data_IF_288840605883
#
_entry.id   IF_288840605883
#
_cell.length_a   1.000
_cell.length_b   1.000
_cell.length_c   1.000
_cell.angle_alpha   90.00
_cell.angle_beta   90.00
_cell.angle_gamma   90.00
#
_symmetry.space_group_name_H-M   'P 1'
#
loop_
_entity.id
_entity.type
_entity.pdbx_description
1 polymer ?
#
# COMPACT_ATOMS: atom_id res chain seq x y z
N UNK A 1 12.90 35.80 -11.08
CA UNK A 1 12.42 35.00 -9.89
C UNK A 1 11.82 34.25 -10.22
N UNK A 2 11.82 32.59 -9.79
CA UNK A 2 10.99 31.70 -10.06
C UNK A 2 10.02 31.38 -8.59
N UNK A 3 8.79 31.20 -9.09
CA UNK A 3 7.88 31.23 -8.40
C UNK A 3 7.27 29.39 -8.59
N UNK A 4 7.39 28.87 -7.27
CA UNK A 4 6.70 27.41 -7.66
C UNK A 4 4.95 27.67 -7.28
N UNK A 5 4.02 26.59 -8.06
CA UNK A 5 2.72 26.50 -7.93
C UNK A 5 2.57 25.05 -8.38
N UNK A 6 1.60 24.29 -7.68
CA UNK A 6 1.07 23.11 -7.77
C UNK A 6 2.28 21.94 -7.27
N UNK A 7 1.13 20.36 -7.81
CA UNK A 7 1.93 19.74 -7.06
C UNK A 7 2.78 19.28 -8.08
N UNK A 8 3.03 19.40 -8.79
CA UNK A 8 4.44 19.26 -10.36
C UNK A 8 3.97 17.33 -10.30
N UNK A 9 5.01 16.50 -11.02
CA UNK A 9 5.42 15.55 -11.03
C UNK A 9 6.43 15.01 -10.71
N UNK A 10 6.11 13.46 -10.30
CA UNK A 10 7.26 12.63 -10.02
C UNK A 10 7.27 11.29 -10.89
N UNK A 11 8.57 11.13 -11.23
CA UNK A 11 8.86 9.60 -12.13
C UNK A 11 9.85 9.27 -10.80
N UNK A 12 9.93 7.70 -10.48
CA UNK A 12 10.57 6.64 -9.99
C UNK A 12 10.70 5.91 -11.20
N UNK A 13 12.39 5.65 -11.47
CA UNK A 13 13.16 4.85 -12.02
C UNK A 13 13.83 4.22 -11.10
N UNK A 14 13.28 2.21 -11.33
CA UNK A 14 14.24 1.22 -10.46
C UNK A 14 15.57 1.32 -10.81
N UNK A 15 16.52 0.90 -10.03
CA UNK A 15 17.77 0.59 -10.33
C UNK A 15 18.38 -0.21 -9.75
N UNK A 16 17.84 -1.05 -8.57
CA UNK A 16 18.07 -2.27 -8.40
C UNK A 16 16.92 -2.79 -7.07
N UNK A 17 16.99 -4.07 -8.07
CA UNK A 17 15.78 -5.03 -6.68
C UNK A 17 15.76 -4.84 -5.32
N UNK A 18 14.79 -5.44 -4.65
CA UNK A 18 15.45 -6.04 -3.38
C UNK A 18 16.65 -6.50 -2.49
N UNK A 19 17.20 -7.52 -3.51
CA UNK A 19 17.98 -8.22 -3.76
C UNK A 19 19.31 -7.43 -3.57
N UNK A 20 19.24 -6.11 -4.26
CA UNK A 20 20.00 -5.51 -4.61
C UNK A 20 21.08 -5.94 -6.11
N UNK A 21 20.27 -6.89 -7.21
CA UNK A 21 20.37 -6.87 -8.60
C UNK A 21 20.44 -5.82 -9.07
N UNK A 22 20.96 -5.66 -10.45
CA UNK A 22 20.69 -3.98 -11.08
C UNK A 22 19.36 -4.69 -11.62
N UNK A 23 18.20 -3.93 -11.87
CA UNK A 23 17.21 -3.80 -12.77
C UNK A 23 17.53 -3.65 -14.16
N UNK A 24 17.31 -4.80 -15.13
CA UNK A 24 17.40 -4.45 -16.97
C UNK A 24 16.63 -3.93 -17.13
N UNK A 25 16.33 -3.08 -17.97
CA UNK A 25 15.76 -2.03 -19.02
C UNK A 25 14.43 -1.63 -17.96
N UNK A 26 15.11 -1.05 -16.98
CA UNK A 26 13.96 0.07 -15.85
C UNK A 26 12.83 0.55 -16.58
N UNK A 27 11.40 0.09 -16.13
CA UNK A 27 10.35 1.15 -16.80
C UNK A 27 10.16 2.16 -15.46
N UNK A 28 10.32 3.46 -15.81
CA UNK A 28 9.69 4.24 -15.80
C UNK A 28 8.51 4.43 -14.94
N UNK A 29 7.96 4.93 -13.80
CA UNK A 29 6.71 5.08 -13.19
C UNK A 29 6.56 6.51 -12.87
N UNK A 30 5.51 6.73 -13.14
CA UNK A 30 4.86 8.18 -13.05
C UNK A 30 3.84 8.30 -11.78
N UNK A 31 3.87 8.96 -10.38
CA UNK A 31 3.31 8.72 -9.52
C UNK A 31 1.87 9.33 -10.60
N UNK A 32 0.91 8.60 -10.11
CA UNK A 32 -0.53 9.45 -10.73
C UNK A 32 -1.27 10.23 -9.44
N UNK A 33 -1.69 11.28 -10.01
CA UNK A 33 -2.73 12.39 -9.65
C UNK A 33 -2.00 13.07 -8.43
N UNK A 34 -0.69 13.16 -8.33
CA UNK A 34 0.19 14.34 -7.56
C UNK A 34 -0.73 15.59 -7.11
N UNK A 35 -0.70 15.18 -5.38
CA UNK A 35 -1.07 16.07 -4.77
C UNK A 35 -0.32 16.68 -3.70
N UNK A 36 0.95 16.59 -2.94
CA UNK A 36 1.83 16.80 -2.94
C UNK A 36 2.82 15.98 -2.90
N UNK A 37 4.35 17.36 -2.60
CA UNK A 37 5.42 16.34 -2.90
C UNK A 37 6.50 17.90 -2.55
N UNK A 38 7.45 16.77 -1.77
CA UNK A 38 8.57 17.57 -1.29
C UNK A 38 9.83 17.35 -1.11
N UNK A 39 10.63 17.76 -0.86
CA UNK A 39 12.58 17.41 -0.55
C UNK A 39 12.52 18.17 0.51
N UNK A 40 12.96 17.83 1.20
CA UNK A 40 13.81 18.18 2.63
C UNK A 40 15.46 18.07 2.61
N UNK A 41 16.24 19.03 2.59
CA UNK A 41 17.72 19.21 3.05
C UNK A 41 17.50 19.06 4.45
N UNK A 42 18.14 18.08 5.52
CA UNK A 42 18.67 18.96 6.80
C UNK A 42 19.96 18.19 7.23
N UNK A 43 20.76 18.99 7.95
CA UNK A 43 22.13 18.72 8.56
C UNK A 43 22.44 18.84 9.82
N UNK A 44 23.05 17.80 10.04
CA UNK A 44 23.51 17.88 11.80
C UNK A 44 24.55 19.28 11.63
N UNK A 45 24.42 20.40 12.82
CA UNK A 45 25.49 21.02 12.90
C UNK A 45 26.06 20.60 14.06
N UNK A 46 27.71 20.09 14.27
CA UNK A 46 28.80 20.07 15.37
C UNK A 46 29.09 21.95 15.89
N UNK A 47 28.98 21.74 16.77
CA UNK A 47 29.59 22.97 17.49
C UNK A 47 30.44 22.71 18.97
N UNK A 48 31.53 23.22 18.96
CA UNK A 48 32.75 23.06 19.59
C UNK A 48 32.73 24.27 20.51
N UNK A 49 32.54 23.90 21.92
CA UNK A 49 32.28 25.08 23.22
C UNK A 49 33.31 24.87 23.85
N UNK A 50 34.06 25.99 24.49
CA UNK A 50 34.84 26.50 25.78
C UNK A 50 34.07 26.51 26.95
N UNK A 51 34.97 27.08 27.82
CA UNK A 51 34.04 27.42 28.95
C UNK A 51 32.84 28.77 29.04
N UNK A 52 33.20 29.68 27.75
CA UNK A 52 32.06 30.10 27.74
C UNK A 52 30.86 30.03 27.01
N UNK A 53 29.73 30.83 27.27
CA UNK A 53 28.32 30.66 26.51
C UNK A 53 28.19 30.26 25.02
N UNK A 54 29.30 30.95 24.13
CA UNK A 54 29.30 30.75 22.94
C UNK A 54 29.92 29.66 22.50
N UNK A 55 29.58 28.92 21.32
CA UNK A 55 30.32 28.22 20.24
C UNK A 55 32.11 28.48 20.05
N UNK A 56 32.88 28.08 20.04
CA UNK A 56 34.41 28.64 19.59
C UNK A 56 34.23 28.66 17.85
N UNK A 57 33.78 26.90 17.87
CA UNK A 57 33.71 26.93 16.21
C UNK A 57 32.53 26.08 15.73
N UNK A 58 32.09 25.66 14.83
CA UNK A 58 30.72 25.00 14.26
C UNK A 58 31.27 24.62 12.64
N UNK A 59 30.91 22.66 12.98
CA UNK A 59 30.84 22.07 11.70
C UNK A 59 29.66 21.49 11.30
N UNK A 60 29.29 21.21 9.94
CA UNK A 60 28.55 21.14 9.05
C UNK A 60 28.68 19.09 9.82
N UNK A 61 27.74 18.19 9.98
CA UNK A 61 28.23 17.04 10.37
C UNK A 61 27.38 16.33 9.40
N UNK A 62 26.81 15.26 9.46
CA UNK A 62 25.55 14.22 9.02
C UNK A 62 24.49 14.98 7.78
N UNK A 63 24.13 14.88 6.39
CA UNK A 63 23.79 15.23 5.95
C UNK A 63 22.83 14.75 5.10
N UNK A 64 21.35 14.69 5.37
CA UNK A 64 20.00 14.08 4.53
C UNK A 64 19.06 14.54 4.34
N UNK A 65 18.69 13.90 2.84
CA UNK A 65 18.06 14.01 1.77
C UNK A 65 16.56 13.55 2.44
N UNK A 66 15.64 13.65 2.62
CA UNK A 66 14.24 13.34 2.82
C UNK A 66 13.07 13.45 1.64
N UNK A 67 12.29 12.66 0.86
CA UNK A 67 11.56 13.05 -0.03
C UNK A 67 10.11 12.55 0.50
N UNK A 68 9.03 12.92 0.51
CA UNK A 68 7.82 12.67 0.68
C UNK A 68 6.95 13.36 -0.60
N UNK A 69 6.18 12.61 -1.17
CA UNK A 69 5.34 12.34 -2.33
C UNK A 69 3.73 11.78 -1.72
N UNK A 70 2.61 12.36 -2.09
CA UNK A 70 1.12 12.24 -1.85
C UNK A 70 0.54 12.15 -3.49
N UNK A 71 -0.12 11.41 -3.90
CA UNK A 71 -0.94 10.41 -5.02
C UNK A 71 -1.86 10.10 -4.68
N UNK A 72 -3.30 10.69 -5.43
CA UNK A 72 -4.42 10.38 -4.97
C UNK A 72 -4.86 8.66 -6.04
N UNK A 73 -3.95 7.95 -7.25
CA UNK A 73 -4.02 6.76 -7.74
C UNK A 73 -2.85 5.75 -6.95
N UNK A 74 -3.58 4.88 -6.94
CA UNK A 74 -2.68 3.61 -6.50
C UNK A 74 -2.07 2.68 -7.56
N UNK A 75 -0.61 2.28 -7.99
CA UNK A 75 -0.58 1.34 -9.03
C UNK A 75 0.19 -0.02 -8.12
N UNK A 76 -0.03 -0.75 -8.59
CA UNK A 76 0.49 -1.65 -8.09
C UNK A 76 1.89 -1.73 -8.44
N UNK A 77 2.51 -1.28 -9.76
CA UNK A 77 4.02 -1.10 -9.80
C UNK A 77 4.57 0.18 -9.44
N UNK A 78 4.26 0.72 -8.89
CA UNK A 78 4.48 1.56 -7.77
C UNK A 78 5.10 1.27 -7.05
N UNK A 79 3.92 0.77 -5.86
CA UNK A 79 4.05 0.30 -4.59
C UNK A 79 5.17 -1.08 -4.69
N UNK A 80 5.23 -2.16 -5.66
CA UNK A 80 6.22 -2.93 -5.56
C UNK A 80 7.58 -2.53 -6.06
N UNK A 81 7.43 -1.71 -7.09
CA UNK A 81 9.10 -1.25 -7.62
C UNK A 81 9.22 -0.16 -7.02
N UNK A 82 8.79 0.53 -6.47
CA UNK A 82 9.53 1.64 -5.40
C UNK A 82 9.65 1.36 -3.93
N UNK A 83 8.69 -0.01 -3.38
CA UNK A 83 9.32 -0.04 -2.33
C UNK A 83 9.54 -1.55 -1.60
N UNK A 84 8.40 -2.04 -1.93
CA UNK A 84 9.01 -3.58 -1.98
C UNK A 84 9.72 -4.74 -2.49
N UNK A 85 9.89 -4.13 -3.69
CA UNK A 85 10.70 -5.28 -4.69
C UNK A 85 10.28 -6.35 -5.19
N UNK A 86 9.23 -6.95 -5.03
CA UNK A 86 8.62 -8.19 -4.56
C UNK A 86 8.56 -8.68 -5.95
N UNK A 87 7.80 -10.25 -6.47
CA UNK A 87 7.73 -10.66 -7.64
C UNK A 87 6.01 -10.09 -7.43
N UNK A 88 5.72 -9.46 -8.78
CA UNK A 88 4.01 -9.21 -8.70
C UNK A 88 3.46 -10.64 -9.62
N UNK A 89 2.42 -11.33 -8.73
CA UNK A 89 1.06 -12.25 -9.57
C UNK A 89 0.28 -11.25 -10.39
N UNK A 90 -0.07 -11.79 -10.83
CA UNK A 90 -1.69 -11.29 -11.68
C UNK A 90 -2.95 -12.28 -12.16
N UNK A 91 -3.40 -12.17 -12.48
CA UNK A 91 -4.65 -12.88 -12.99
C UNK A 91 -6.07 -13.66 -11.73
N UNK A 92 -5.36 -13.32 -10.73
CA UNK A 92 -6.49 -13.67 -9.51
C UNK A 92 -6.68 -12.73 -8.38
N UNK A 93 -8.08 -12.01 -7.98
CA UNK A 93 -8.06 -11.37 -7.25
C UNK A 93 -8.67 -11.90 -5.69
N UNK A 94 -7.92 -11.84 -4.58
CA UNK A 94 -9.15 -12.76 -3.25
C UNK A 94 -9.74 -11.10 -3.28
N UNK A 95 -10.98 -10.97 -2.58
CA UNK A 95 -11.51 -10.32 -2.18
C UNK A 95 -12.51 -10.89 -1.03
N UNK A 96 -13.06 -10.02 -0.30
CA UNK A 96 -14.39 -10.00 1.04
C UNK A 96 -15.67 -9.86 0.46
N UNK A 97 -15.99 -10.83 0.70
CA UNK A 97 -17.99 -10.12 0.53
C UNK A 97 -18.70 -10.14 2.14
N UNK A 98 -18.88 -8.94 2.00
CA UNK A 98 -19.33 -8.63 3.53
C UNK A 98 -20.62 -8.37 3.30
N UNK A 99 -21.99 -9.41 3.89
CA UNK A 99 -23.34 -9.43 3.74
C UNK A 99 -23.98 -8.37 4.60
N UNK A 100 -24.54 -7.87 3.98
CA UNK A 100 -25.25 -6.36 4.29
C UNK A 100 -27.20 -6.88 4.54
N UNK A 101 -26.98 -7.93 3.53
CA UNK A 101 -28.15 -7.97 2.85
C UNK A 101 -29.23 -9.09 3.79
N UNK A 102 -28.52 -10.12 3.90
CA UNK A 102 -28.94 -11.35 4.88
C UNK A 102 -29.64 -12.52 4.05
N UNK A 103 -29.57 -13.43 4.13
CA UNK A 103 -30.55 -14.98 4.03
C UNK A 103 -31.46 -15.26 4.97
N UNK A 104 -32.52 -15.63 4.78
CA UNK A 104 -33.46 -16.73 5.85
C UNK A 104 -33.04 -18.45 5.70
N UNK A 105 -33.03 -18.87 6.45
CA UNK A 105 -32.44 -20.00 7.01
C UNK A 105 -33.16 -20.89 6.47
N UNK A 106 -33.49 -22.04 5.35
CA UNK A 106 -34.53 -22.29 4.51
C UNK A 106 -35.08 -23.55 5.79
N UNK A 107 -36.43 -24.34 5.06
CA UNK A 107 -36.32 -25.55 6.05
C UNK A 107 -35.92 -26.28 5.94
N UNK A 108 -35.52 -26.91 4.56
CA UNK A 108 -35.15 -28.35 3.85
C UNK A 108 -34.06 -28.00 3.14
N UNK A 109 -32.84 -28.38 2.98
CA UNK A 109 -31.98 -29.01 3.70
C UNK A 109 -31.22 -28.20 5.08
N UNK A 110 -32.09 -26.96 5.58
CA UNK A 110 -31.11 -26.03 6.71
C UNK A 110 -30.12 -25.78 6.04
N UNK A 111 -29.65 -25.52 4.76
CA UNK A 111 -28.47 -25.23 4.73
C UNK A 111 -28.58 -23.70 3.15
N UNK A 112 -27.28 -23.19 3.22
CA UNK A 112 -27.08 -21.91 2.56
C UNK A 112 -26.14 -22.22 1.52
N UNK A 113 -26.13 -22.36 0.72
CA UNK A 113 -25.20 -22.39 -0.40
C UNK A 113 -24.35 -20.75 -0.61
N UNK A 114 -23.34 -20.34 -0.97
CA UNK A 114 -22.68 -18.90 -1.25
C UNK A 114 -22.60 -19.25 -2.35
N UNK A 115 -23.16 -18.00 -3.37
CA UNK A 115 -22.48 -17.82 -4.84
C UNK A 115 -21.86 -16.83 -4.50
N UNK A 116 -20.23 -16.71 -4.95
CA UNK A 116 -19.47 -15.76 -4.94
C UNK A 116 -19.54 -14.67 -5.79
N UNK A 117 -19.77 -13.53 -6.18
CA UNK A 117 -19.63 -12.44 -6.99
C UNK A 117 -18.59 -12.49 -8.24
N UNK A 118 -19.34 -12.52 -9.30
CA UNK A 118 -18.03 -13.01 -10.70
C UNK A 118 -18.03 -14.15 -11.11
N UNK A 119 -18.51 -15.38 -10.37
CA UNK A 119 -18.55 -16.37 -10.93
C UNK A 119 -16.86 -17.31 -9.83
N UNK A 120 -16.73 -16.36 -9.08
CA UNK A 120 -15.54 -16.19 -7.87
C UNK A 120 -15.75 -17.96 -7.38
N UNK A 121 -14.77 -18.19 -6.54
CA UNK A 121 -14.90 -19.63 -5.83
C UNK A 121 -14.04 -19.10 -4.49
N UNK A 122 -15.31 -19.71 -3.63
CA UNK A 122 -15.10 -19.75 -2.17
C UNK A 122 -14.06 -20.22 -1.81
N UNK A 123 -13.24 -19.55 -0.37
CA UNK A 123 -12.07 -19.92 0.30
C UNK A 123 -11.96 -20.22 1.28
N UNK A 124 -12.66 -18.94 2.18
CA UNK A 124 -12.51 -19.16 3.73
C UNK A 124 -13.70 -18.17 4.10
N UNK A 125 -14.17 -19.44 5.39
CA UNK A 125 -15.79 -18.12 6.36
C UNK A 125 -14.58 -16.98 6.79
N UNK A 126 -15.37 -15.88 6.71
CA UNK A 126 -15.41 -14.77 7.97
C UNK A 126 -16.08 -14.81 8.76
N UNK A 127 -17.23 -15.49 8.86
CA UNK A 127 -17.99 -15.96 10.40
C UNK A 127 -19.62 -15.34 9.48
N UNK A 128 -20.53 -16.21 10.47
CA UNK A 128 -21.97 -15.55 10.04
C UNK A 128 -22.09 -14.82 11.93
N UNK A 129 -22.80 -13.87 11.17
CA UNK A 129 -23.85 -12.97 11.94
C UNK A 129 -25.39 -13.38 12.00
N UNK A 130 -26.12 -13.09 13.17
CA UNK A 130 -27.64 -13.45 13.21
C UNK A 130 -28.52 -12.34 13.09
N UNK A 131 -29.47 -12.00 13.37
CA UNK A 131 -30.36 -10.59 13.12
C UNK A 131 -29.85 -9.61 13.84
N UNK A 132 -29.60 -9.97 15.05
CA UNK A 132 -29.25 -8.87 15.95
C UNK A 132 -27.56 -8.09 15.68
N UNK A 133 -26.91 -8.94 14.66
CA UNK A 133 -25.90 -8.53 14.10
C UNK A 133 -24.47 -9.49 15.27
N UNK A 134 -25.03 -10.52 15.91
CA UNK A 134 -24.43 -11.40 17.02
C UNK A 134 -23.43 -12.39 16.05
N UNK A 135 -22.36 -12.44 16.51
CA UNK A 135 -21.45 -13.66 16.09
C UNK A 135 -22.13 -15.15 16.03
N UNK A 136 -22.75 -15.93 15.44
CA UNK A 136 -22.88 -17.38 15.49
C UNK A 136 -21.80 -18.13 15.81
N UNK A 137 -21.86 -19.35 16.56
CA UNK A 137 -20.82 -20.07 16.68
C UNK A 137 -20.15 -21.06 15.65
N UNK A 138 -19.26 -21.04 14.80
CA UNK A 138 -19.00 -22.18 13.90
C UNK A 138 -18.27 -23.54 14.67
N UNK A 139 -18.70 -24.55 13.94
CA UNK A 139 -18.10 -25.92 14.59
C UNK A 139 -18.05 -26.89 13.56
N UNK A 140 -17.53 -28.04 13.96
CA UNK A 140 -16.80 -28.53 12.47
C UNK A 140 -17.93 -29.30 12.03
N UNK A 141 -19.24 -30.00 12.46
CA UNK A 141 -19.91 -30.53 12.41
C UNK A 141 -21.68 -30.63 13.16
N UNK A 142 -22.80 -30.92 12.81
CA UNK A 142 -23.82 -31.17 13.75
C UNK A 142 -24.06 -29.71 14.23
N UNK A 143 -24.54 -29.00 13.48
CA UNK A 143 -24.45 -27.54 14.44
C UNK A 143 -26.01 -27.64 15.56
N UNK A 144 -25.66 -27.13 16.61
CA UNK A 144 -26.54 -27.20 17.78
C UNK A 144 -27.53 -25.35 17.18
N UNK A 145 -28.54 -24.98 17.63
CA UNK A 145 -29.39 -23.67 17.74
C UNK A 145 -28.47 -22.60 17.96
N UNK A 146 -28.23 -21.90 17.54
CA UNK A 146 -27.15 -20.58 17.17
C UNK A 146 -25.82 -21.09 16.70
N UNK A 147 -26.21 -22.05 16.22
CA UNK A 147 -24.50 -22.68 15.54
C UNK A 147 -24.33 -22.73 14.18
N UNK A 148 -23.41 -22.88 13.56
CA UNK A 148 -23.51 -23.40 12.08
C UNK A 148 -22.38 -24.07 11.82
N UNK A 149 -22.05 -24.76 10.59
CA UNK A 149 -20.70 -25.39 10.06
C UNK A 149 -20.69 -25.10 8.73
N UNK A 150 -19.08 -25.44 7.96
CA UNK A 150 -19.29 -24.40 6.75
C UNK A 150 -18.42 -25.52 6.01
N UNK A 151 -18.59 -26.33 5.20
CA UNK A 151 -17.75 -26.93 4.10
C UNK A 151 -16.69 -26.19 3.07
N UNK A 152 -15.54 -26.75 2.97
CA UNK A 152 -14.93 -26.07 1.72
C UNK A 152 -15.79 -25.60 0.36
N UNK A 153 -16.64 -26.17 0.32
CA UNK A 153 -17.74 -25.25 -1.14
C UNK A 153 -18.47 -24.57 -0.82
N UNK A 154 -18.62 -23.53 0.37
CA UNK A 154 -19.19 -22.50 1.01
C UNK A 154 -20.78 -22.92 0.87
N UNK A 155 -20.90 -24.34 1.58
CA UNK A 155 -21.96 -24.83 1.94
C UNK A 155 -22.17 -24.52 3.78
N UNK A 156 -23.05 -23.67 4.24
CA UNK A 156 -23.24 -23.03 5.48
C UNK A 156 -24.54 -24.09 5.52
N UNK A 157 -24.41 -25.41 6.66
CA UNK A 157 -25.28 -26.09 7.90
C UNK A 157 -25.85 -25.18 8.85
N UNK A 158 -27.51 -25.08 8.74
CA UNK A 158 -27.79 -24.62 10.36
C UNK A 158 -28.33 -25.79 10.91
N UNK A 159 -28.94 -25.50 12.07
CA UNK A 159 -29.61 -26.19 13.04
C UNK A 159 -31.12 -25.90 12.91
N UNK A 160 -31.86 -27.18 12.57
CA UNK A 160 -33.51 -27.18 12.45
C UNK A 160 -34.60 -25.98 13.31
N UNK A 161 -33.93 -26.04 14.82
CA UNK A 161 -34.65 -24.98 15.46
C UNK A 161 -34.15 -23.38 15.04
N UNK A 162 -33.01 -23.00 13.54
CA UNK A 162 -32.76 -21.78 13.41
C UNK A 162 -33.52 -21.44 12.09
N UNK A 163 -34.54 -22.50 11.47
CA UNK A 163 -35.26 -22.04 10.25
C UNK A 163 -35.74 -20.78 10.47
N UNK A 164 -35.97 -20.09 9.26
CA UNK A 164 -36.92 -18.91 9.44
C UNK A 164 -35.93 -17.81 9.74
N UNK A 165 -34.64 -18.01 10.93
CA UNK A 165 -34.11 -16.71 11.17
C UNK A 165 -33.04 -15.94 10.04
N UNK A 166 -32.87 -15.02 10.25
CA UNK A 166 -32.16 -14.22 8.70
C UNK A 166 -30.76 -14.21 9.76
N UNK A 167 -29.83 -14.65 8.68
CA UNK A 167 -28.46 -14.71 8.88
C UNK A 167 -27.60 -14.15 7.86
N UNK A 168 -26.33 -13.50 8.02
CA UNK A 168 -25.16 -12.34 7.09
C UNK A 168 -24.10 -13.67 7.48
N UNK A 169 -23.53 -13.66 6.28
CA UNK A 169 -23.00 -14.66 5.59
C UNK A 169 -21.68 -13.64 5.09
N UNK A 170 -20.61 -13.72 5.71
CA UNK A 170 -18.78 -13.07 5.20
C UNK A 170 -18.11 -14.49 5.04
N UNK A 171 -18.07 -14.28 4.31
CA UNK A 171 -16.43 -14.77 3.35
C UNK A 171 -15.72 -14.32 2.71
N UNK A 172 -14.75 -15.07 2.22
CA UNK A 172 -13.16 -14.29 1.51
C UNK A 172 -13.15 -15.69 0.44
N UNK A 173 -13.04 -14.90 -1.21
CA UNK A 173 -13.35 -15.82 -2.26
C UNK A 173 -12.31 -14.99 -3.14
N UNK A 174 -12.35 -15.72 -3.86
CA UNK A 174 -11.11 -15.73 -5.16
C UNK A 174 -12.04 -15.31 -6.86
N UNK A 175 -11.60 -14.12 -7.35
CA UNK A 175 -11.79 -14.65 -8.96
C UNK A 175 -10.70 -14.11 -9.84
N UNK A 176 -11.12 -14.56 -11.23
CA UNK A 176 -10.21 -14.42 -11.89
C UNK A 176 -10.19 -13.20 -12.70
N UNK A 177 -8.95 -11.86 -12.62
CA UNK A 177 -9.22 -10.49 -13.09
C UNK A 177 -7.97 -10.65 -14.09
N UNK A 178 -7.91 -10.19 -14.62
CA UNK A 178 -6.63 -9.79 -15.58
C UNK A 178 -5.77 -8.64 -15.00
N UNK A 179 -6.41 -8.07 -14.68
CA UNK A 179 -5.92 -6.74 -14.31
C UNK A 179 -5.41 -6.81 -12.73
N UNK A 180 -5.95 -7.66 -11.94
CA UNK A 180 -5.65 -8.15 -10.50
C UNK A 180 -4.50 -8.22 -10.46
N UNK A 181 -3.43 -7.18 -9.45
CA UNK A 181 -2.39 -7.58 -8.74
C UNK A 181 -1.99 -7.83 -7.67
N UNK A 182 -1.25 -8.96 -7.13
CA UNK A 182 -0.83 -9.43 -5.39
C UNK A 182 0.73 -9.33 -5.51
N UNK A 183 1.05 -8.51 -4.91
CA UNK A 183 2.47 -8.69 -4.01
C UNK A 183 2.37 -9.58 -2.53
N UNK A 184 3.42 -10.13 -2.39
CA UNK A 184 3.14 -11.23 -1.35
C UNK A 184 4.46 -10.63 -0.87
N UNK A 185 4.55 -9.80 0.57
CA UNK A 185 5.64 -9.07 0.84
C UNK A 185 6.04 -9.87 2.04
N UNK A 186 7.71 -10.48 1.71
CA UNK A 186 8.24 -11.33 2.34
C UNK A 186 9.32 -11.00 3.71
N UNK A 187 9.15 -12.01 4.33
CA UNK A 187 10.10 -11.02 5.51
C UNK A 187 11.67 -11.45 4.97
N UNK A 188 12.38 -10.23 4.73
CA UNK A 188 13.93 -10.49 4.05
C UNK A 188 14.68 -9.85 5.32
N UNK A 189 16.11 -9.81 4.69
CA UNK A 189 16.74 -9.81 5.11
C UNK A 189 17.18 -8.12 5.85
N UNK A 190 17.54 -7.93 6.94
CA UNK A 190 18.14 -6.50 7.15
C UNK A 190 18.58 -5.70 5.82
N UNK A 191 18.26 -4.65 5.56
CA UNK A 191 19.16 -3.83 4.71
C UNK A 191 18.51 -4.08 3.23
N UNK A 192 17.44 -5.14 3.03
CA UNK A 192 17.07 -5.69 1.54
C UNK A 192 16.13 -4.72 1.32
N UNK A 193 15.71 -3.25 0.03
CA UNK A 193 15.21 -2.69 -0.21
C UNK A 193 15.37 -2.29 -1.66
N UNK A 194 14.57 -2.16 -2.59
CA UNK A 194 14.76 -1.64 -3.55
C UNK A 194 14.95 -0.10 -3.46
N UNK A 195 16.27 0.41 -4.71
CA UNK A 195 16.53 1.51 -4.86
C UNK A 195 16.24 2.03 -5.88
N UNK A 196 15.37 3.08 -6.30
CA UNK A 196 15.30 3.73 -7.11
C UNK A 196 15.76 5.24 -7.61
N UNK A 197 15.99 5.60 -8.70
CA UNK A 197 16.10 7.36 -9.32
C UNK A 197 15.03 8.10 -9.13
N UNK A 198 15.24 9.05 -8.41
CA UNK A 198 13.93 9.83 -8.50
C UNK A 198 13.76 11.53 -9.41
N UNK A 199 13.24 11.88 -10.15
CA UNK A 199 12.71 12.77 -11.11
C UNK A 199 11.29 13.91 -10.40
N UNK A 200 11.76 15.01 -9.80
CA UNK A 200 10.71 15.81 -9.06
C UNK A 200 10.75 16.74 -9.85
N UNK A 201 9.72 17.29 -10.22
CA UNK A 201 9.41 18.56 -11.64
C UNK A 201 8.37 19.25 -10.70
N UNK A 202 8.45 20.80 -10.89
CA UNK A 202 7.22 21.96 -10.75
C UNK A 202 7.10 22.89 -11.94
N UNK A 203 6.56 23.07 -12.73
CA UNK A 203 6.24 23.96 -13.93
C UNK A 203 5.26 24.96 -12.93
N UNK A 204 5.56 26.07 -13.79
CA UNK A 204 4.77 27.67 -13.24
C UNK A 204 5.18 28.81 -14.21
N UNK A 205 4.04 29.31 -14.76
CA UNK A 205 4.17 30.40 -15.74
C UNK A 205 5.74 29.78 -16.80
N UNK A 206 5.68 29.00 -17.61
CA UNK A 206 6.37 28.44 -18.67
C UNK A 206 8.00 28.34 -18.11
N UNK A 207 8.34 28.38 -16.68
CA UNK A 207 9.21 28.30 -15.76
C UNK A 207 9.98 27.14 -15.15
N UNK A 208 10.74 26.07 -14.85
CA UNK A 208 10.78 24.95 -14.38
C UNK A 208 11.46 24.59 -13.73
N UNK A 209 11.29 23.75 -12.46
CA UNK A 209 12.25 23.47 -11.38
C UNK A 209 12.73 21.87 -11.50
N UNK A 210 13.23 21.20 -12.07
CA UNK A 210 13.49 20.07 -11.17
C UNK A 210 15.14 19.51 -10.52
N UNK A 211 14.28 18.41 -10.10
CA UNK A 211 15.56 17.75 -8.74
C UNK A 211 15.60 15.69 -9.34
N UNK A 212 16.64 16.22 -9.63
CA UNK A 212 17.21 14.60 -9.38
C UNK A 212 17.52 13.91 -8.43
N UNK A 213 17.31 12.83 -8.14
CA UNK A 213 17.64 12.36 -6.74
C UNK A 213 18.09 10.95 -7.77
N UNK A 214 19.56 10.99 -7.43
CA UNK A 214 20.30 9.88 -7.97
C UNK A 214 20.21 8.13 -7.06
N UNK A 215 19.76 8.01 -6.34
CA UNK A 215 19.82 6.50 -5.39
C UNK A 215 18.88 7.00 -4.01
N UNK A 216 17.78 6.64 -4.02
CA UNK A 216 16.59 6.80 -3.54
C UNK A 216 16.14 5.17 -2.65
N UNK A 217 15.79 5.28 -1.33
CA UNK A 217 15.41 4.36 -0.89
C UNK A 217 14.00 4.65 -0.10
N UNK A 218 13.01 3.84 -0.45
CA UNK A 218 11.88 3.84 0.84
C UNK A 218 11.50 3.67 2.35
N UNK A 219 11.17 4.64 2.68
CA UNK A 219 11.32 4.15 4.03
C UNK A 219 10.00 4.37 5.39
N UNK A 220 8.90 4.52 4.13
CA UNK A 220 7.76 4.75 5.11
C UNK A 220 6.58 4.68 3.26
N UNK A 221 5.56 3.93 3.43
CA UNK A 221 4.16 3.61 2.72
C UNK A 221 3.13 3.83 3.69
N UNK A 222 2.25 4.67 3.13
CA UNK A 222 1.26 4.94 4.36
C UNK A 222 0.03 4.37 2.74
N UNK A 223 -0.15 2.93 2.98
CA UNK A 223 -1.24 2.55 1.35
C UNK A 223 -2.81 2.70 1.93
N UNK A 224 -3.57 2.36 3.17
CA UNK A 224 -4.46 2.47 3.56
C UNK A 224 -4.97 3.44 4.46
N UNK A 225 -5.65 4.41 4.70
CA UNK A 225 -6.02 5.41 5.65
C UNK A 225 -7.13 5.95 5.46
N UNK A 226 -8.25 5.22 5.73
CA UNK A 226 -10.12 5.57 5.22
C UNK A 226 -10.37 6.60 6.09
N UNK A 227 -11.04 7.57 5.91
CA UNK A 227 -12.25 8.65 6.64
C UNK A 227 -13.51 8.56 6.35
N UNK A 228 -14.40 8.61 6.94
CA UNK A 228 -15.96 8.55 6.33
C UNK A 228 -16.22 9.88 5.37
N UNK A 229 -15.32 10.77 5.28
CA UNK A 229 -15.80 12.03 4.28
C UNK A 229 -14.39 12.17 3.92
N UNK A 230 -13.65 11.49 3.64
CA UNK A 230 -12.10 11.60 2.07
C UNK A 230 -12.11 10.58 2.21
N UNK A 231 -10.97 10.68 0.66
CA UNK A 231 -10.38 9.74 0.35
C UNK A 231 -9.29 9.59 1.03
N UNK A 232 -8.55 8.17 0.50
CA UNK A 232 -7.81 7.95 1.01
C UNK A 232 -6.60 8.47 -0.34
N UNK A 233 -5.53 8.35 0.34
CA UNK A 233 -4.33 9.44 -0.70
C UNK A 233 -3.64 8.78 0.08
N UNK A 234 -2.33 7.80 -0.48
CA UNK A 234 -1.07 7.27 0.06
C UNK A 234 -0.11 7.99 -0.03
N UNK A 235 0.87 7.63 0.63
CA UNK A 235 2.22 8.75 1.33
C UNK A 235 3.07 7.62 1.31
N UNK A 236 4.28 8.19 0.16
CA UNK A 236 5.84 7.16 0.34
C UNK A 236 6.91 8.59 0.82
N UNK A 237 6.94 8.04 1.78
CA UNK A 237 8.54 8.71 2.05
C UNK A 237 9.60 7.79 1.70
N UNK A 238 10.97 8.35 1.12
CA UNK A 238 12.14 7.87 1.00
C UNK A 238 13.08 8.89 1.18
N UNK A 239 14.43 8.24 1.28
CA UNK A 239 15.99 9.37 1.26
C UNK A 239 16.52 8.76 0.42
N UNK A 240 17.22 10.18 0.25
CA UNK A 240 18.17 9.76 -1.06
C UNK A 240 19.96 9.43 0.14
N UNK A 241 20.25 8.66 -1.32
CA UNK A 241 21.80 7.68 -1.10
C UNK A 241 22.53 8.56 -2.24
N UNK A 242 24.02 8.40 -1.69
CA UNK A 242 24.91 8.63 -2.59
C UNK A 242 24.89 7.66 -3.84
N UNK A 243 24.98 7.75 -5.13
CA UNK A 243 25.19 6.89 -5.97
C UNK A 243 26.48 5.82 -6.63
N UNK A 244 26.88 5.21 -6.61
CA UNK A 244 28.30 4.51 -7.45
C UNK A 244 29.39 5.61 -7.59
N UNK A 245 29.11 6.98 -8.36
CA UNK A 245 29.83 8.15 -8.28
C UNK A 245 29.85 9.04 -7.45
N UNK A 246 29.63 8.71 -6.19
CA UNK A 246 29.31 10.05 -4.87
C UNK A 246 28.26 10.90 -5.30
N UNK A 247 27.67 10.98 -6.31
CA UNK A 247 26.32 12.40 -6.94
C UNK A 247 25.22 11.87 -5.66
N UNK A 248 24.15 12.96 -5.31
CA UNK A 248 23.54 12.80 -4.39
C UNK A 248 22.21 13.28 -4.94
N UNK A 249 22.19 14.69 -5.82
CA UNK A 249 21.39 14.94 -6.29
C UNK A 249 21.55 16.43 -7.72
N UNK A 250 20.79 16.49 -8.12
CA UNK A 250 21.02 17.71 -9.24
C UNK A 250 19.74 18.48 -9.15
N UNK A 251 20.06 19.64 -9.16
CA UNK A 251 18.81 20.74 -8.98
C UNK A 251 18.99 22.01 -9.99
N UNK A 252 17.74 21.73 -11.33
CA UNK A 252 17.49 22.43 -12.07
C UNK A 252 16.89 23.34 -12.05
N UNK A 253 17.35 24.71 -12.36
CA UNK A 253 16.57 25.87 -12.02
C UNK A 253 16.26 26.63 -13.36
N UNK A 254 14.58 27.41 -13.80
CA UNK A 254 15.39 27.94 -15.02
C UNK A 254 14.77 29.60 -14.39
N UNK A 255 15.79 30.43 -13.98
CA UNK A 255 15.66 31.37 -13.61
C UNK A 255 15.05 32.43 -14.66
#
# INVERSE_FOLDING_TARGET
MQLVFGAGDMFGVPLFDANGNAVTNPTPIKIGAMQEMSIDFSGDLKELYGQNQFALASARGKVKIAGKVKGAQIHGAMLNNLFFGQTVASGTLSAVNSDVVGALIPATPFQITVTPPSSGTFVSDLGVLDANQVPMTAVASAPATGQYSVSGAGVYLFNTADTGKKVFINYNYTQTLTSAKRITVANMAMGAAPTFKAYMQTVYQGKRSLVVLYACVSNKLNLLQTKLDDFNVPELDFSATADAANNVADIYLSE
#
